data_IF_013919105084
#
_entry.id   IF_013919105084
#
_cell.length_a   1.000
_cell.length_b   1.000
_cell.length_c   1.000
_cell.angle_alpha   90.00
_cell.angle_beta   90.00
_cell.angle_gamma   90.00
#
_symmetry.space_group_name_H-M   'P 1'
#
loop_
_entity.id
_entity.type
_entity.pdbx_description
1 polymer ?
#
# COMPACT_ATOMS: atom_id res chain seq x y z
N UNK A 1 -1.56 -4.17 13.28
CA UNK A 1 -2.00 -4.58 11.87
C UNK A 1 -2.83 -3.80 11.73
N UNK A 2 -2.56 -3.32 10.73
CA UNK A 2 -3.52 -2.17 9.87
C UNK A 2 -4.72 -3.00 9.13
N UNK A 3 -5.93 -2.50 9.30
CA UNK A 3 -7.24 -3.15 9.19
C UNK A 3 -7.50 -3.18 7.84
N UNK A 4 -7.26 -4.45 6.76
CA UNK A 4 -8.05 -4.17 4.83
C UNK A 4 -8.66 -3.14 4.61
N UNK A 5 -9.92 -3.39 5.75
CA UNK A 5 -11.20 -2.99 5.39
C UNK A 5 -11.09 -1.43 5.77
N UNK A 6 -9.95 -0.83 6.23
CA UNK A 6 -10.20 0.85 6.47
C UNK A 6 -8.91 1.00 6.05
N UNK A 7 -8.09 0.32 5.15
CA UNK A 7 -7.31 0.85 4.51
C UNK A 7 -8.07 1.59 2.61
N UNK A 8 -9.11 0.49 2.45
CA UNK A 8 -10.05 1.33 1.92
C UNK A 8 -10.83 2.11 1.94
N UNK A 9 -11.19 2.52 3.10
CA UNK A 9 -11.51 3.94 3.40
C UNK A 9 -10.94 5.15 3.02
N UNK A 10 -9.13 5.15 3.04
CA UNK A 10 -8.29 5.92 2.91
C UNK A 10 -7.81 6.31 1.69
N UNK A 11 -8.24 5.25 0.75
CA UNK A 11 -7.91 5.63 -0.88
C UNK A 11 -8.94 6.94 -1.51
N UNK A 12 -8.45 7.60 -2.27
CA UNK A 12 -8.80 8.82 -2.89
C UNK A 12 -10.47 8.41 -3.65
N UNK A 13 -11.35 9.07 -3.42
CA UNK A 13 -12.59 8.39 -3.58
C UNK A 13 -12.61 8.50 -5.14
N UNK A 14 -12.04 9.61 -5.98
CA UNK A 14 -11.40 9.15 -7.66
C UNK A 14 -11.11 8.42 -8.07
N UNK A 15 -10.37 8.02 -7.18
CA UNK A 15 -9.53 6.41 -7.62
C UNK A 15 -10.29 5.29 -6.97
N UNK A 16 -10.87 5.39 -6.60
CA UNK A 16 -12.37 4.77 -6.19
C UNK A 16 -12.90 4.32 -7.33
N UNK A 17 -13.53 5.18 -7.74
CA UNK A 17 -14.94 5.47 -8.49
C UNK A 17 -14.36 4.89 -9.92
N UNK A 18 -14.96 3.53 -10.18
CA UNK A 18 -15.05 2.62 -11.34
C UNK A 18 -13.78 1.88 -11.52
N UNK A 19 -12.75 2.37 -10.46
CA UNK A 19 -11.85 1.01 -10.13
C UNK A 19 -12.31 -0.50 -10.33
N UNK A 20 -11.62 -1.28 -11.32
CA UNK A 20 -11.69 -2.74 -11.36
C UNK A 20 -11.30 -3.57 -9.92
N UNK A 21 -11.81 -4.64 -9.32
CA UNK A 21 -11.46 -5.55 -8.19
C UNK A 21 -9.83 -5.02 -8.59
N UNK A 22 -8.79 -5.62 -9.39
CA UNK A 22 -7.84 -5.54 -9.74
C UNK A 22 -6.58 -4.26 -9.37
N UNK A 23 -7.42 -3.19 -9.89
CA UNK A 23 -6.62 -1.59 -9.23
C UNK A 23 -6.81 -1.34 -7.83
N UNK A 24 -8.02 -2.28 -7.59
CA UNK A 24 -8.33 -1.77 -5.62
C UNK A 24 -6.96 -2.66 -5.14
N UNK A 25 -7.09 -4.13 -5.55
CA UNK A 25 -5.88 -4.87 -4.60
C UNK A 25 -4.57 -4.67 -4.94
N UNK A 26 -4.20 -3.67 -6.53
CA UNK A 26 -3.11 -3.15 -6.40
C UNK A 26 -2.65 -1.87 -5.60
N UNK A 27 -4.36 -1.15 -5.34
CA UNK A 27 -3.66 0.30 -4.33
C UNK A 27 -3.70 -0.77 -2.92
N UNK A 28 -4.04 -1.72 -2.51
CA UNK A 28 -4.08 -2.33 -1.32
C UNK A 28 -2.40 -2.65 -0.94
N UNK A 29 -2.04 -3.14 -1.97
CA UNK A 29 -0.59 -3.87 -2.10
C UNK A 29 0.55 -2.80 -1.80
N UNK A 30 0.49 -1.87 -2.89
CA UNK A 30 1.00 -0.54 -2.61
C UNK A 30 0.77 0.48 -1.16
N UNK A 31 0.13 -0.13 -0.65
CA UNK A 31 -0.49 1.00 1.20
C UNK A 31 0.48 -0.21 1.85
N UNK A 32 0.33 -1.37 1.69
CA UNK A 32 0.98 -2.44 2.18
C UNK A 32 2.59 -1.77 2.70
N UNK A 33 2.76 -1.51 1.59
CA UNK A 33 4.15 -1.09 0.78
C UNK A 33 4.73 -0.02 1.64
N UNK A 34 3.80 0.66 1.78
CA UNK A 34 4.15 2.12 2.69
C UNK A 34 4.36 2.06 3.53
N UNK A 35 3.26 0.86 4.16
CA UNK A 35 3.49 0.84 5.52
C UNK A 35 4.71 0.32 6.58
N UNK A 36 5.33 -0.72 5.42
CA UNK A 36 6.50 -1.03 5.55
C UNK A 36 7.63 0.05 5.79
N UNK A 37 7.55 0.92 4.79
CA UNK A 37 8.77 2.17 4.45
C UNK A 37 8.35 2.93 6.06
N UNK A 38 7.28 3.22 6.51
CA UNK A 38 6.81 3.89 8.08
C UNK A 38 7.38 3.29 9.32
N UNK A 39 7.60 1.52 8.95
CA UNK A 39 8.33 1.39 10.41
C UNK A 39 8.59 2.07 11.56
N UNK A 40 8.03 2.20 12.52
CA UNK A 40 9.23 3.29 13.59
C UNK A 40 10.55 2.46 13.53
N UNK A 41 10.59 1.49 13.80
CA UNK A 41 11.88 0.62 13.86
C UNK A 41 12.57 0.46 12.35
N UNK A 42 13.75 1.36 12.70
CA UNK A 42 14.63 1.79 11.17
C UNK A 42 15.30 0.33 10.54
N UNK A 43 15.71 -0.98 11.39
CA UNK A 43 15.52 -1.76 10.74
C UNK A 43 14.77 -2.50 9.83
N UNK A 44 13.07 -2.28 10.53
CA UNK A 44 12.33 -3.14 9.98
C UNK A 44 11.72 -2.43 8.67
N UNK A 45 12.07 -0.92 8.15
CA UNK A 45 12.03 -0.69 6.69
C UNK A 45 13.00 -0.99 5.83
N UNK A 46 12.01 -1.56 4.34
CA UNK A 46 12.56 -2.00 3.32
C UNK A 46 13.68 -0.64 2.74
N UNK A 47 14.32 -1.86 1.87
CA UNK A 47 15.51 -0.48 1.35
C UNK A 47 14.86 0.08 -0.21
N UNK A 48 15.71 0.57 -1.04
CA UNK A 48 14.73 1.78 -1.64
C UNK A 48 14.73 0.51 -2.98
N UNK A 49 15.71 -0.33 -2.76
CA UNK A 49 16.23 -1.38 -3.72
C UNK A 49 14.56 -2.25 -3.98
N UNK A 50 14.45 -2.85 -2.31
CA UNK A 50 13.26 -4.06 -2.25
C UNK A 50 12.17 -3.14 -2.66
N UNK A 51 12.17 -1.96 -2.51
CA UNK A 51 11.02 -0.78 -2.54
C UNK A 51 10.47 -0.79 -4.21
N UNK A 52 11.54 -0.55 -5.04
CA UNK A 52 11.13 -0.71 -6.64
C UNK A 52 11.31 -2.03 -7.04
N UNK A 53 11.55 -2.84 -6.42
CA UNK A 53 11.31 -4.32 -6.95
C UNK A 53 9.75 -4.82 -6.88
N UNK A 54 9.40 -4.11 -5.44
CA UNK A 54 7.65 -4.96 -5.07
C UNK A 54 6.51 -3.61 -5.97
N UNK A 55 6.87 -2.52 -6.89
CA UNK A 55 6.14 -1.46 -7.16
C UNK A 55 5.78 -2.34 -8.54
N UNK A 56 6.70 -2.68 -9.17
CA UNK A 56 6.82 -2.89 -10.65
C UNK A 56 5.86 -4.43 -11.46
#
# INVERSE_FOLDING_TARGET
MMDEERLIEVIDPVLKDGASNIELDTMKALAFLALGCLEEKRQNRPSMKEVSEEIV
#
